data_IF_612760945968
#
_entry.id   IF_612760945968
#
_cell.length_a   1.000
_cell.length_b   1.000
_cell.length_c   1.000
_cell.angle_alpha   90.00
_cell.angle_beta   90.00
_cell.angle_gamma   90.00
#
_symmetry.space_group_name_H-M   'P 1'
#
loop_
_entity.id
_entity.type
_entity.pdbx_description
1 polymer ?
#
# COMPACT_ATOMS: atom_id res chain seq x y z
N UNK A 1 30.35 -22.85 64.66
CA UNK A 1 29.34 -23.32 62.94
C UNK A 1 28.33 -22.58 62.51
N UNK A 2 28.97 -21.60 61.31
CA UNK A 2 28.04 -20.11 60.70
C UNK A 2 27.92 -20.90 59.60
N UNK A 3 26.66 -21.14 59.14
CA UNK A 3 26.18 -20.84 57.93
C UNK A 3 25.38 -20.06 57.10
N UNK A 4 25.89 -19.54 55.59
CA UNK A 4 25.57 -17.92 55.31
C UNK A 4 24.73 -18.43 54.98
N UNK A 5 23.69 -17.06 54.67
CA UNK A 5 22.39 -16.39 53.63
C UNK A 5 22.98 -16.32 52.31
N UNK A 6 23.15 -17.01 51.02
CA UNK A 6 22.83 -16.69 49.87
C UNK A 6 21.80 -17.23 48.95
N UNK A 7 21.46 -18.08 49.33
CA UNK A 7 20.51 -19.14 48.55
C UNK A 7 19.14 -18.80 47.87
N UNK A 8 18.49 -17.44 48.66
CA UNK A 8 17.43 -16.83 48.63
C UNK A 8 16.78 -15.82 47.74
N UNK A 9 17.53 -15.40 46.50
CA UNK A 9 17.58 -14.31 45.60
C UNK A 9 17.73 -15.05 44.12
N UNK A 10 17.53 -15.86 43.21
CA UNK A 10 17.90 -16.57 42.74
C UNK A 10 16.72 -17.07 42.33
N UNK A 11 15.04 -17.02 42.83
CA UNK A 11 14.54 -17.66 42.02
C UNK A 11 13.07 -16.35 42.02
N UNK A 12 13.57 -15.35 42.17
CA UNK A 12 12.54 -14.15 41.59
C UNK A 12 12.77 -13.12 40.33
N UNK A 13 13.44 -13.90 40.04
CA UNK A 13 14.33 -12.54 38.95
C UNK A 13 14.01 -13.79 37.14
N UNK A 14 13.29 -15.63 37.24
CA UNK A 14 12.83 -15.66 35.67
C UNK A 14 11.91 -15.47 35.67
N UNK A 15 11.01 -14.61 36.32
CA UNK A 15 9.49 -14.70 35.76
C UNK A 15 8.91 -13.21 34.75
N UNK A 16 10.09 -12.60 34.42
CA UNK A 16 10.52 -11.50 33.27
C UNK A 16 10.92 -11.73 31.87
N UNK A 17 11.07 -12.97 31.53
CA UNK A 17 11.21 -12.95 30.30
C UNK A 17 10.28 -13.96 29.39
N UNK A 18 9.19 -13.89 29.77
CA UNK A 18 8.71 -14.65 28.74
C UNK A 18 6.88 -13.17 28.17
N UNK A 19 7.05 -12.54 27.93
CA UNK A 19 6.36 -11.40 27.03
C UNK A 19 6.18 -12.59 26.14
N UNK A 20 4.74 -13.15 25.87
CA UNK A 20 3.85 -14.13 24.90
C UNK A 20 4.08 -12.90 23.52
N UNK A 21 5.13 -12.48 22.46
CA UNK A 21 4.88 -12.32 21.21
C UNK A 21 3.70 -13.32 20.68
N UNK A 22 2.25 -12.83 21.21
CA UNK A 22 1.29 -13.08 20.43
C UNK A 22 1.28 -11.96 19.50
N UNK A 23 1.79 -12.78 18.03
CA UNK A 23 1.59 -12.40 16.19
C UNK A 23 -0.36 -12.03 16.69
N UNK A 24 -0.58 -10.95 17.26
CA UNK A 24 -2.15 -10.46 17.74
C UNK A 24 -2.32 -10.16 16.67
N UNK A 25 -3.47 -10.77 15.55
CA UNK A 25 -4.38 -10.75 14.53
C UNK A 25 -5.09 -9.07 15.07
N UNK A 26 -4.76 -8.01 15.09
CA UNK A 26 -5.04 -6.85 15.24
C UNK A 26 -5.95 -6.92 14.39
N UNK A 27 -7.27 -5.66 14.29
CA UNK A 27 -8.06 -5.37 13.57
C UNK A 27 -7.35 -4.47 12.85
N UNK A 28 -6.34 -4.65 11.85
CA UNK A 28 -5.68 -3.62 11.35
C UNK A 28 -6.16 -2.40 10.57
N UNK A 29 -7.46 -2.54 10.18
CA UNK A 29 -8.18 -1.55 9.73
C UNK A 29 -8.29 -0.21 10.16
N UNK A 30 -8.57 -0.10 11.65
CA UNK A 30 -8.55 1.48 12.53
C UNK A 30 -7.21 1.68 13.00
N UNK A 31 -6.20 0.99 12.84
CA UNK A 31 -5.08 1.82 13.40
C UNK A 31 -4.86 3.10 12.16
N UNK A 32 -4.50 2.55 11.10
CA UNK A 32 -4.07 3.11 10.19
C UNK A 32 -4.72 4.62 10.53
N UNK A 33 -6.09 4.67 10.45
CA UNK A 33 -6.98 5.77 10.25
C UNK A 33 -6.95 6.34 11.82
N UNK A 34 -6.99 5.81 12.26
CA UNK A 34 -5.80 6.58 14.10
C UNK A 34 -5.00 7.62 13.84
N UNK A 35 -4.33 6.46 12.95
CA UNK A 35 -2.84 7.44 12.59
C UNK A 35 -2.31 8.24 11.88
N UNK A 36 -3.54 8.38 10.42
CA UNK A 36 -3.88 9.67 10.03
C UNK A 36 -4.76 10.93 10.54
N UNK A 37 -5.62 10.53 11.64
CA UNK A 37 -6.13 11.59 12.47
C UNK A 37 -5.61 11.75 13.05
N UNK A 38 -4.41 11.31 13.41
CA UNK A 38 -3.18 11.69 14.36
C UNK A 38 -1.78 13.06 13.77
N UNK A 39 -1.80 12.24 12.98
CA UNK A 39 -1.24 13.10 11.86
C UNK A 39 -1.14 14.83 11.68
N UNK A 40 -0.31 15.55 11.81
CA UNK A 40 0.02 16.82 11.86
C UNK A 40 -0.07 17.76 10.44
N UNK A 41 0.44 16.90 9.74
CA UNK A 41 0.25 17.10 8.10
C UNK A 41 0.33 15.82 7.71
N UNK A 42 0.41 16.34 5.94
CA UNK A 42 0.52 15.02 4.82
C UNK A 42 0.96 15.67 3.70
N UNK A 43 1.91 15.16 2.93
CA UNK A 43 2.82 15.27 2.28
C UNK A 43 2.23 13.92 0.88
N UNK A 44 1.86 14.61 -0.31
CA UNK A 44 1.73 13.99 -1.60
C UNK A 44 3.20 14.17 -2.10
N UNK A 45 3.62 12.91 -2.92
CA UNK A 45 4.90 12.50 -3.64
C UNK A 45 4.56 12.07 -4.50
N UNK A 46 5.14 12.64 -5.89
CA UNK A 46 5.73 11.80 -6.99
C UNK A 46 6.73 11.52 -7.19
N UNK A 47 7.18 10.21 -7.65
CA UNK A 47 8.17 9.65 -8.21
C UNK A 47 8.65 9.18 -9.34
N UNK A 48 10.08 9.51 -9.82
CA UNK A 48 10.22 9.00 -11.12
C UNK A 48 10.41 6.97 -11.17
N UNK A 49 10.15 6.53 -12.36
CA UNK A 49 9.81 5.07 -12.86
C UNK A 49 10.95 4.92 -12.21
N UNK A 50 11.08 3.53 -11.38
CA UNK A 50 11.73 2.52 -10.78
C UNK A 50 12.92 2.41 -11.83
N UNK A 51 12.73 2.08 -12.90
CA UNK A 51 13.23 1.15 -14.26
C UNK A 51 14.52 2.17 -14.72
N UNK A 52 13.90 3.66 -14.76
CA UNK A 52 15.12 4.82 -14.51
C UNK A 52 16.07 5.27 -13.70
N UNK A 53 16.36 3.89 -12.95
CA UNK A 53 17.57 4.32 -12.32
C UNK A 53 18.99 4.05 -12.67
N UNK A 54 18.78 2.99 -13.86
CA UNK A 54 19.89 2.58 -13.83
C UNK A 54 20.44 3.10 -15.31
N UNK A 55 19.60 4.60 -15.23
CA UNK A 55 20.29 5.70 -16.58
C UNK A 55 21.19 6.59 -15.81
N UNK A 56 21.13 6.55 -14.72
CA UNK A 56 22.28 7.41 -14.01
C UNK A 56 24.04 7.43 -14.54
N UNK A 57 24.69 8.13 -14.34
CA UNK A 57 25.84 7.52 -14.85
C UNK A 57 26.39 6.95 -13.66
N UNK A 58 26.83 5.57 -14.11
CA UNK A 58 27.39 4.61 -13.30
C UNK A 58 28.60 5.47 -12.73
N UNK A 59 28.94 6.21 -12.14
CA UNK A 59 30.72 6.36 -11.56
C UNK A 59 31.69 5.38 -11.63
N UNK A 60 31.84 5.46 -12.76
CA UNK A 60 33.63 4.66 -13.21
C UNK A 60 33.93 3.68 -12.24
N UNK A 61 33.58 2.78 -12.75
CA UNK A 61 34.30 1.53 -11.34
C UNK A 61 34.76 2.15 -10.10
N UNK A 62 34.40 2.07 -9.11
CA UNK A 62 35.17 1.83 -7.51
C UNK A 62 36.72 1.34 -7.60
N UNK A 63 37.75 2.28 -8.05
CA UNK A 63 39.23 1.11 -7.88
C UNK A 63 39.39 0.73 -7.20
N UNK A 64 39.31 0.97 -5.94
CA UNK A 64 39.01 -0.11 -4.76
C UNK A 64 38.42 -1.33 -4.51
N UNK A 65 37.69 -1.98 -5.35
CA UNK A 65 37.72 -3.38 -6.20
C UNK A 65 37.29 -4.36 -5.02
N UNK A 66 35.83 -3.98 -4.31
CA UNK A 66 35.23 -4.69 -3.08
C UNK A 66 34.23 -5.74 -3.91
N UNK A 67 35.26 -6.74 -4.20
CA UNK A 67 34.84 -8.32 -4.91
C UNK A 67 33.79 -8.79 -4.04
N UNK A 68 32.82 -8.00 -3.42
CA UNK A 68 31.55 -8.74 -2.58
C UNK A 68 30.04 -8.39 -3.21
N UNK A 69 29.74 -9.87 -3.22
CA UNK A 69 28.32 -9.86 -3.86
C UNK A 69 27.05 -9.36 -2.84
N UNK A 70 26.90 -8.20 -3.09
CA UNK A 70 25.62 -7.51 -2.79
C UNK A 70 25.09 -8.24 -3.81
N UNK A 71 24.28 -8.92 -3.75
CA UNK A 71 22.68 -9.46 -4.00
C UNK A 71 21.88 -7.99 -4.34
N UNK A 72 21.78 -7.23 -5.23
CA UNK A 72 21.25 -6.00 -5.54
C UNK A 72 19.57 -6.28 -4.93
N UNK A 73 19.43 -6.18 -3.72
CA UNK A 73 18.25 -6.56 -3.47
C UNK A 73 16.80 -5.55 -4.13
N UNK A 74 16.18 -6.79 -4.98
CA UNK A 74 15.41 -6.45 -5.47
C UNK A 74 13.81 -5.37 -4.56
N UNK A 75 14.44 -4.86 -3.81
CA UNK A 75 13.81 -3.87 -2.58
C UNK A 75 13.17 -2.42 -3.34
N UNK A 76 14.25 -2.29 -4.61
CA UNK A 76 14.06 -0.98 -5.49
C UNK A 76 12.50 -0.76 -5.31
N UNK A 77 11.55 -0.72 -5.65
CA UNK A 77 10.65 0.28 -6.54
C UNK A 77 9.63 0.34 -5.26
N UNK A 78 9.51 0.20 -3.98
CA UNK A 78 8.74 0.51 -3.07
C UNK A 78 9.61 1.72 -1.43
N UNK A 79 8.92 2.27 -1.76
CA UNK A 79 9.35 3.68 -0.22
C UNK A 79 8.67 2.85 0.91
N UNK A 80 7.97 1.69 1.11
CA UNK A 80 7.34 0.93 2.23
C UNK A 80 8.84 0.50 3.03
N UNK A 81 8.81 0.50 3.81
CA UNK A 81 9.81 -0.87 4.78
C UNK A 81 9.36 -1.68 4.59
N UNK A 82 10.24 -2.72 4.91
CA UNK A 82 10.17 -4.57 4.45
C UNK A 82 10.07 -4.58 6.38
N UNK A 83 10.26 -3.92 7.45
CA UNK A 83 10.45 -3.90 8.47
C UNK A 83 9.82 -3.29 9.67
N UNK A 84 9.97 -2.54 10.51
CA UNK A 84 9.50 -1.94 11.76
C UNK A 84 9.09 -0.54 11.71
N UNK A 85 9.72 -0.09 10.02
CA UNK A 85 9.62 1.70 9.32
C UNK A 85 8.35 1.16 8.83
N UNK A 86 7.92 2.66 8.60
CA UNK A 86 6.47 2.98 7.85
C UNK A 86 6.80 3.50 6.09
N UNK A 87 7.98 4.08 6.16
CA UNK A 87 8.63 4.88 5.08
C UNK A 87 10.09 4.43 5.01
N UNK A 88 11.00 3.90 3.77
CA UNK A 88 12.22 4.12 3.72
C UNK A 88 12.54 5.05 3.13
N UNK A 89 12.98 6.47 4.33
CA UNK A 89 13.90 7.48 3.92
C UNK A 89 14.61 7.82 2.76
N UNK A 90 15.41 6.70 2.45
CA UNK A 90 16.89 6.73 1.39
C UNK A 90 15.88 6.62 0.31
N UNK A 91 15.19 5.62 0.13
CA UNK A 91 14.35 5.19 -1.24
C UNK A 91 13.24 6.22 -1.52
N UNK A 92 12.59 6.89 -0.41
CA UNK A 92 11.74 8.16 -1.03
C UNK A 92 12.55 9.34 -1.30
N UNK A 93 13.74 9.95 -0.76
CA UNK A 93 14.91 10.92 -0.80
C UNK A 93 14.99 10.92 -2.64
N UNK A 94 15.47 9.34 -2.64
CA UNK A 94 16.28 9.02 -4.06
C UNK A 94 15.63 8.97 -5.24
N UNK A 95 13.80 9.22 -4.84
CA UNK A 95 13.25 8.88 -5.87
C UNK A 95 12.37 9.97 -6.18
N UNK A 96 12.08 10.89 -5.52
CA UNK A 96 10.92 11.99 -4.99
C UNK A 96 11.44 12.81 -6.46
N UNK A 97 10.44 13.09 -7.47
CA UNK A 97 10.34 14.30 -8.22
C UNK A 97 9.73 15.54 -8.51
N UNK A 98 8.31 15.41 -7.42
CA UNK A 98 7.61 16.25 -7.07
C UNK A 98 6.96 15.90 -5.79
N UNK A 99 7.02 16.93 -4.77
CA UNK A 99 6.07 16.79 -3.91
C UNK A 99 5.14 18.43 -3.41
N UNK A 100 3.81 17.96 -2.86
CA UNK A 100 3.23 19.10 -2.03
C UNK A 100 2.98 18.81 -0.70
N UNK A 101 2.34 19.79 0.13
CA UNK A 101 1.80 19.67 0.76
C UNK A 101 -0.10 19.22 1.00
N UNK A 102 -0.37 18.71 1.76
CA UNK A 102 -1.87 18.37 1.36
C UNK A 102 -2.71 19.23 2.74
N UNK A 103 -3.83 20.02 2.21
CA UNK A 103 -4.43 20.59 3.17
C UNK A 103 -5.42 19.74 3.94
N UNK A 104 -6.34 20.88 5.15
CA UNK A 104 -6.96 19.64 5.76
C UNK A 104 -8.07 18.88 5.12
N UNK A 105 -8.65 20.13 3.90
CA UNK A 105 -9.61 19.47 3.17
C UNK A 105 -9.53 18.09 2.24
N UNK A 106 -8.40 18.61 1.73
CA UNK A 106 -7.97 17.11 0.98
C UNK A 106 -7.69 16.19 1.54
N UNK A 107 -7.00 16.60 2.82
CA UNK A 107 -6.48 14.98 3.56
C UNK A 107 -8.14 14.67 3.88
N UNK A 108 -8.83 15.16 4.25
CA UNK A 108 -10.21 14.78 4.40
C UNK A 108 -10.88 13.67 3.10
N UNK A 109 -10.79 14.85 1.86
CA UNK A 109 -11.03 13.86 0.63
C UNK A 109 -10.57 12.62 0.45
N UNK A 110 -9.28 12.75 0.79
CA UNK A 110 -8.02 11.22 0.65
C UNK A 110 -8.75 10.12 1.51
N UNK A 111 -9.25 10.57 2.60
CA UNK A 111 -10.02 9.68 3.65
C UNK A 111 -10.92 9.27 3.32
N UNK A 112 -12.09 9.93 2.65
CA UNK A 112 -13.44 9.24 2.27
C UNK A 112 -12.65 8.41 0.97
N UNK A 113 -12.40 8.60 0.19
CA UNK A 113 -11.78 8.12 -1.21
C UNK A 113 -11.16 6.75 -1.07
N UNK A 114 -10.28 6.76 0.29
CA UNK A 114 -9.36 5.29 0.30
C UNK A 114 -10.70 4.42 1.38
N UNK A 115 -12.04 5.17 2.27
CA UNK A 115 -12.67 4.25 2.58
C UNK A 115 -13.79 3.88 1.70
N UNK A 116 -14.47 4.27 0.45
CA UNK A 116 -15.22 4.20 -0.55
C UNK A 116 -14.32 2.37 -1.27
N UNK A 117 -15.91 1.78 -0.98
CA UNK A 117 -15.59 0.59 -1.54
C UNK A 117 -16.75 -0.15 -2.37
N UNK A 118 -16.85 0.92 -3.66
CA UNK A 118 -18.08 0.46 -4.71
C UNK A 118 -16.84 0.96 -5.77
N UNK A 119 -15.68 1.11 -5.42
CA UNK A 119 -14.70 1.40 -6.52
C UNK A 119 -14.06 -0.12 -6.98
N UNK A 120 -14.73 -0.71 -8.28
CA UNK A 120 -13.92 -1.67 -8.81
C UNK A 120 -13.25 -1.62 -9.53
N UNK A 121 -11.67 -1.94 -9.45
CA UNK A 121 -10.60 -1.83 -10.39
C UNK A 121 -9.84 -3.02 -10.44
N UNK A 122 -9.42 -3.78 -11.82
CA UNK A 122 -8.98 -4.79 -11.71
C UNK A 122 -7.53 -4.58 -11.71
N UNK A 123 -6.61 -4.83 -10.26
CA UNK A 123 -5.31 -5.17 -10.38
C UNK A 123 -4.55 -5.76 -10.78
N UNK A 124 -3.67 -5.48 -11.50
CA UNK A 124 -2.20 -5.95 -12.48
C UNK A 124 -1.01 -6.32 -11.38
N UNK A 125 -0.06 -7.33 -12.09
CA UNK A 125 1.07 -7.40 -11.48
C UNK A 125 1.91 -6.58 -11.31
N UNK A 126 2.22 -5.22 -12.27
CA UNK A 126 3.11 -4.16 -12.13
C UNK A 126 2.88 -3.43 -11.31
N UNK A 127 3.03 -3.71 -10.55
CA UNK A 127 3.40 -2.69 -9.09
C UNK A 127 4.80 -1.76 -8.80
N UNK A 128 4.31 -0.79 -9.38
CA UNK A 128 5.73 0.65 -9.63
C UNK A 128 4.72 1.63 -9.19
N UNK A 129 5.19 1.71 -7.80
CA UNK A 129 4.28 3.14 -7.56
C UNK A 129 5.18 4.36 -7.89
N UNK A 130 4.52 5.25 -8.59
CA UNK A 130 4.68 6.47 -9.09
C UNK A 130 4.36 8.06 -7.75
N UNK A 131 3.43 7.49 -7.21
CA UNK A 131 2.53 8.40 -6.27
C UNK A 131 2.42 7.74 -4.84
N UNK A 132 2.61 8.88 -3.68
CA UNK A 132 2.60 8.16 -2.18
C UNK A 132 1.82 9.81 -1.75
N UNK A 133 1.35 9.29 -0.61
CA UNK A 133 0.98 10.43 0.54
C UNK A 133 1.87 9.80 1.87
N UNK A 134 2.37 10.51 2.36
CA UNK A 134 2.96 10.23 3.42
C UNK A 134 2.60 11.55 4.53
N UNK A 135 1.84 10.73 5.83
CA UNK A 135 1.49 11.27 7.16
C UNK A 135 2.64 11.47 8.22
N UNK A 136 2.99 12.69 8.47
CA UNK A 136 3.91 12.58 9.51
C UNK A 136 3.40 13.46 11.18
N UNK A 137 3.57 13.34 11.84
CA UNK A 137 3.73 13.66 13.45
C UNK A 137 4.15 15.16 13.43
N UNK A 138 4.15 15.62 14.35
CA UNK A 138 4.52 17.32 14.34
C UNK A 138 5.83 17.39 14.37
N UNK A 139 6.87 16.25 14.94
CA UNK A 139 8.45 15.72 14.85
C UNK A 139 9.10 15.85 13.46
N UNK A 140 7.99 15.28 12.37
CA UNK A 140 8.16 14.80 11.32
C UNK A 140 8.76 13.50 10.99
N UNK A 141 8.48 12.55 12.04
CA UNK A 141 8.50 11.52 12.03
C UNK A 141 6.95 10.55 10.66
N UNK A 142 7.29 9.45 9.90
CA UNK A 142 6.56 8.81 9.02
C UNK A 142 5.32 8.43 9.95
N UNK A 143 4.40 8.13 9.76
CA UNK A 143 3.39 7.44 10.85
C UNK A 143 2.86 6.80 9.81
N UNK A 144 2.33 7.02 8.68
CA UNK A 144 1.05 6.55 7.58
C UNK A 144 1.55 6.48 6.17
N UNK A 145 1.93 5.80 5.29
CA UNK A 145 2.85 5.85 3.47
C UNK A 145 0.88 5.53 3.62
N UNK A 146 0.69 5.64 1.97
CA UNK A 146 0.09 4.82 0.95
C UNK A 146 0.66 5.04 -0.27
N UNK A 147 0.82 4.09 -0.97
CA UNK A 147 1.64 4.20 -2.20
C UNK A 147 0.42 3.90 -3.68
N UNK A 148 0.56 4.55 -4.59
CA UNK A 148 -0.21 4.65 -5.39
C UNK A 148 0.65 4.10 -7.09
N UNK A 149 0.04 3.44 -7.80
CA UNK A 149 0.25 3.17 -8.92
C UNK A 149 -0.82 3.52 -9.99
N UNK A 150 -1.28 4.28 -10.62
CA UNK A 150 -2.16 4.18 -11.40
C UNK A 150 -2.08 3.89 -12.61
N UNK A 151 -1.01 2.93 -12.74
CA UNK A 151 -0.90 1.75 -14.13
C UNK A 151 -1.86 0.74 -14.05
N UNK A 152 -0.93 0.16 -12.77
CA UNK A 152 -1.86 -1.12 -12.49
C UNK A 152 -3.28 -0.66 -11.61
N UNK A 153 -3.31 0.07 -11.27
CA UNK A 153 -4.77 0.80 -10.51
C UNK A 153 -4.53 0.38 -9.00
N UNK A 154 -3.19 -0.48 -8.57
CA UNK A 154 -2.88 -0.91 -7.02
C UNK A 154 -2.47 0.18 -6.10
N UNK A 155 -2.76 0.02 -4.86
CA UNK A 155 -2.30 0.70 -3.40
C UNK A 155 -1.96 0.46 -2.72
N UNK A 156 -0.87 0.48 -1.88
CA UNK A 156 -0.33 -0.20 -0.78
C UNK A 156 -0.01 0.94 0.57
N UNK A 157 -0.38 0.09 1.87
CA UNK A 157 -0.29 1.00 2.76
C UNK A 157 0.23 0.87 3.83
N UNK A 158 1.33 1.54 4.82
CA UNK A 158 2.04 1.03 5.66
C UNK A 158 1.45 1.88 7.12
N UNK A 159 1.07 1.75 8.25
CA UNK A 159 0.57 0.19 8.52
C UNK A 159 -0.43 0.00 7.47
N UNK A 160 -1.06 -1.33 7.12
CA UNK A 160 -1.67 -1.78 6.66
C UNK A 160 -3.46 -1.59 6.42
N UNK A 161 -3.49 -0.90 5.65
CA UNK A 161 -4.92 -0.21 5.90
C UNK A 161 -6.25 -2.05 5.37
N UNK A 162 -7.09 -2.23 6.17
CA UNK A 162 -8.45 -3.05 6.04
C UNK A 162 -9.44 -2.85 4.77
N UNK A 163 -8.73 -2.43 3.71
CA UNK A 163 -8.75 -2.00 2.85
C UNK A 163 -9.69 -3.13 1.82
N UNK A 164 -9.12 -4.53 1.77
CA UNK A 164 -8.99 -5.14 0.61
C UNK A 164 -10.17 -6.79 1.15
N UNK A 165 -11.34 -6.80 1.21
CA UNK A 165 -11.93 -7.94 1.63
C UNK A 165 -11.80 -8.71 -0.46
N UNK A 166 -11.02 -9.43 -0.43
CA UNK A 166 -10.37 -10.48 -1.63
C UNK A 166 -11.68 -10.89 -1.52
N UNK A 167 -12.63 -10.76 -2.69
CA UNK A 167 -13.50 -11.94 -2.69
C UNK A 167 -13.08 -12.47 -3.34
N UNK A 168 -12.83 -14.57 -3.13
CA UNK A 168 -11.85 -15.40 -3.71
C UNK A 168 -12.99 -15.83 -5.11
N UNK A 169 -14.08 -15.51 -5.16
CA UNK A 169 -14.64 -15.70 -6.37
C UNK A 169 -14.36 -14.73 -7.41
N UNK A 170 -14.81 -13.37 -7.12
CA UNK A 170 -14.12 -12.59 -7.84
C UNK A 170 -13.10 -11.95 -8.45
N UNK A 171 -11.99 -12.50 -7.65
CA UNK A 171 -10.73 -11.78 -7.94
C UNK A 171 -10.62 -10.42 -8.00
N UNK A 172 -11.67 -9.91 -7.65
CA UNK A 172 -12.04 -8.39 -7.35
C UNK A 172 -11.46 -7.72 -6.16
N UNK A 173 -11.14 -6.86 -5.88
CA UNK A 173 -10.94 -5.91 -4.76
C UNK A 173 -11.60 -4.21 -4.95
N UNK A 174 -12.22 -4.88 -4.17
CA UNK A 174 -13.25 -3.70 -3.37
C UNK A 174 -11.84 -2.44 -3.27
N UNK A 175 -11.87 -1.53 -3.72
CA UNK A 175 -10.91 -0.43 -3.28
C UNK A 175 -11.32 1.04 -3.68
N UNK A 176 -10.03 1.65 -3.41
CA UNK A 176 -9.71 2.88 -3.39
C UNK A 176 -10.86 3.31 -4.26
N UNK A 177 -11.57 4.74 -4.07
CA UNK A 177 -11.58 6.19 -4.96
C UNK A 177 -10.04 6.61 -5.77
N UNK A 178 -9.98 5.96 -7.08
CA UNK A 178 -9.17 6.42 -7.56
C UNK A 178 -9.08 7.48 -8.50
N UNK A 179 -10.38 8.10 -9.06
CA UNK A 179 -10.42 9.01 -9.49
C UNK A 179 -10.37 10.33 -8.70
N UNK A 180 -11.09 10.39 -7.51
CA UNK A 180 -10.80 11.12 -6.33
C UNK A 180 -9.00 11.44 -5.92
N UNK A 181 -8.75 9.76 -5.61
CA UNK A 181 -7.32 10.26 -5.83
C UNK A 181 -6.27 11.06 -6.43
N UNK A 182 -6.84 9.96 -7.87
CA UNK A 182 -6.17 11.13 -8.97
C UNK A 182 -6.32 12.36 -9.42
N UNK A 183 -7.31 13.05 -9.15
CA UNK A 183 -8.08 14.50 -8.70
C UNK A 183 -7.08 15.62 -7.84
N UNK A 184 -7.08 14.86 -6.70
CA UNK A 184 -5.93 15.51 -5.49
C UNK A 184 -4.77 16.36 -5.90
N UNK A 185 -4.35 14.95 -7.01
CA UNK A 185 -2.90 15.20 -7.09
C UNK A 185 -2.42 15.93 -8.46
N UNK A 186 -3.66 15.86 -9.64
CA UNK A 186 -3.70 16.87 -10.05
C UNK A 186 -3.91 18.69 -9.67
N UNK A 187 -4.60 18.74 -8.86
CA UNK A 187 -5.18 20.13 -7.95
C UNK A 187 -3.75 20.41 -7.23
N UNK A 188 -2.94 19.63 -6.87
CA UNK A 188 -1.49 19.80 -6.15
C UNK A 188 -0.41 19.97 -7.39
N UNK A 189 -1.20 19.53 -8.21
CA UNK A 189 -0.26 20.23 -9.77
C UNK A 189 1.12 19.07 -9.61
N UNK A 190 0.61 17.87 -9.19
CA UNK A 190 2.09 16.76 -8.93
C UNK A 190 1.72 16.12 -10.53
N UNK A 191 2.98 15.58 -10.70
CA UNK A 191 2.18 15.01 -12.30
C UNK A 191 1.70 13.22 -11.88
N UNK A 192 1.17 13.37 -12.90
CA UNK A 192 0.47 11.96 -13.19
C UNK A 192 1.08 10.89 -13.77
N UNK A 193 2.18 10.34 -13.74
CA UNK A 193 2.94 10.03 -15.04
C UNK A 193 2.60 8.63 -14.27
N UNK A 194 2.61 7.54 -15.93
CA UNK A 194 2.80 7.74 -16.64
C UNK A 194 1.69 8.82 -18.10
N UNK A 195 0.40 8.89 -17.26
CA UNK A 195 -0.38 10.30 -17.81
C UNK A 195 0.07 11.83 -18.03
N UNK A 196 -0.18 12.42 -19.20
CA UNK A 196 -0.05 13.49 -19.40
C UNK A 196 -1.06 14.45 -18.39
N UNK A 197 -2.29 14.00 -18.29
CA UNK A 197 -3.39 14.82 -18.02
C UNK A 197 -4.01 13.93 -17.34
N UNK A 198 -4.80 14.55 -16.13
CA UNK A 198 -5.74 14.15 -15.62
C UNK A 198 -7.11 13.66 -16.19
N UNK A 199 -7.48 14.68 -16.93
CA UNK A 199 -8.21 13.91 -18.24
C UNK A 199 -8.29 12.13 -19.04
N UNK A 200 -6.62 12.18 -19.56
CA UNK A 200 -6.24 11.06 -19.78
C UNK A 200 -6.57 10.07 -18.86
N UNK A 201 -5.90 10.04 -17.90
CA UNK A 201 -6.10 8.87 -16.71
C UNK A 201 -7.41 9.11 -15.80
N UNK A 202 -8.53 9.87 -16.16
CA UNK A 202 -9.70 9.71 -15.62
C UNK A 202 -10.59 8.62 -17.15
N UNK A 203 -10.53 9.41 -18.05
CA UNK A 203 -10.54 8.11 -19.52
C UNK A 203 -10.57 6.62 -19.42
N UNK A 204 -9.54 6.56 -18.87
CA UNK A 204 -8.71 4.82 -18.22
C UNK A 204 -9.01 4.49 -17.41
N UNK A 205 -9.31 5.09 -16.44
CA UNK A 205 -10.12 4.91 -15.03
C UNK A 205 -11.49 4.33 -15.32
N UNK A 206 -12.38 5.38 -15.62
CA UNK A 206 -13.70 5.07 -16.13
C UNK A 206 -13.80 3.46 -17.23
N UNK A 207 -12.98 3.31 -18.16
CA UNK A 207 -13.21 2.40 -19.10
C UNK A 207 -12.72 1.06 -18.03
N UNK A 208 -11.57 0.86 -17.74
CA UNK A 208 -11.63 -0.16 -16.71
C UNK A 208 -12.96 -0.61 -16.03
N UNK A 209 -12.96 0.51 -15.25
CA UNK A 209 -14.48 0.08 -14.24
C UNK A 209 -15.73 -0.15 -15.05
N UNK A 210 -16.12 0.30 -16.63
CA UNK A 210 -16.66 -0.61 -17.14
C UNK A 210 -16.52 -1.87 -17.99
N UNK A 211 -15.16 -2.14 -18.31
CA UNK A 211 -14.73 -3.11 -17.97
C UNK A 211 -14.93 -4.27 -17.28
N UNK A 212 -14.85 -3.79 -16.32
CA UNK A 212 -15.19 -4.91 -15.51
C UNK A 212 -16.31 -5.16 -14.92
N UNK A 213 -16.99 -3.99 -14.63
CA UNK A 213 -19.03 -4.38 -14.17
C UNK A 213 -18.93 -5.19 -15.51
N UNK A 214 -18.98 -4.78 -16.81
CA UNK A 214 -19.04 -6.03 -17.71
C UNK A 214 -19.13 -7.42 -17.28
N UNK A 215 -17.93 -7.49 -17.26
CA UNK A 215 -17.43 -9.08 -16.81
C UNK A 215 -17.54 -9.71 -15.76
N UNK A 216 -18.44 -8.67 -14.32
CA UNK A 216 -18.90 -9.50 -13.27
C UNK A 216 -20.73 -10.18 -13.98
N UNK A 217 -21.17 -8.50 -14.61
CA UNK A 217 -22.17 -8.93 -15.03
C UNK A 217 -22.76 -10.24 -16.31
N UNK A 218 -21.36 -10.46 -17.00
CA UNK A 218 -21.22 -11.95 -17.62
C UNK A 218 -21.27 -13.27 -16.75
N UNK A 219 -20.29 -12.81 -15.98
CA UNK A 219 -20.02 -13.92 -14.96
C UNK A 219 -21.02 -14.60 -13.81
N UNK A 220 -21.95 -13.56 -13.58
CA UNK A 220 -23.05 -13.56 -12.26
C UNK A 220 -24.06 -14.72 -13.50
N UNK A 221 -24.26 -13.79 -14.98
CA UNK A 221 -25.86 -14.87 -15.87
C UNK A 221 -24.76 -16.21 -16.13
N UNK A 222 -23.50 -16.51 -16.12
CA UNK A 222 -22.90 -18.02 -16.56
C UNK A 222 -23.54 -18.51 -15.17
N UNK A 223 -23.03 -18.00 -13.89
CA UNK A 223 -23.14 -18.77 -12.55
C UNK A 223 -24.84 -19.20 -12.33
N UNK A 224 -25.90 -17.95 -12.96
CA UNK A 224 -27.04 -18.27 -12.68
C UNK A 224 -27.61 -18.99 -14.29
N UNK A 225 -27.11 -19.63 -15.27
CA UNK A 225 -27.33 -20.17 -16.12
C UNK A 225 -27.12 -21.92 -15.52
N UNK A 226 -25.77 -21.92 -14.66
CA UNK A 226 -25.40 -22.95 -14.27
C UNK A 226 -26.06 -23.19 -13.61
N UNK A 227 -26.71 -22.78 -12.17
CA UNK A 227 -27.18 -22.74 -10.84
C UNK A 227 -29.19 -23.55 -11.92
N UNK A 228 -29.04 -22.58 -13.18
CA UNK A 228 -30.37 -23.32 -13.53
C UNK A 228 -30.32 -24.67 -14.34
N UNK A 229 -29.51 -25.28 -15.09
CA UNK A 229 -29.00 -26.38 -15.56
C UNK A 229 -29.16 -27.40 -14.14
N UNK A 230 -28.50 -27.11 -13.60
CA UNK A 230 -28.40 -28.26 -12.07
C UNK A 230 -29.67 -28.29 -11.59
N UNK A 231 -30.73 -27.61 -11.40
CA UNK A 231 -32.41 -27.83 -10.71
C UNK A 231 -33.02 -28.74 -11.60
N UNK A 232 -32.59 -28.87 -12.96
CA UNK A 232 -33.52 -30.00 -13.96
C UNK A 232 -33.40 -31.09 -13.90
N UNK A 233 -32.28 -31.72 -13.01
CA UNK A 233 -31.58 -33.10 -13.43
C UNK A 233 -32.56 -33.76 -12.52
N UNK A 234 -33.23 -34.91 -13.39
CA UNK A 234 -34.19 -35.46 -12.03
C UNK A 234 -33.75 -36.69 -11.12
N UNK A 235 -33.78 -36.43 -9.94
CA UNK A 235 -33.41 -37.89 -8.93
C UNK A 235 -33.63 -38.93 -9.33
N UNK A 236 -32.59 -39.38 -9.85
CA UNK A 236 -33.03 -40.90 -10.23
C UNK A 236 -32.84 -41.47 -8.82
N UNK A 237 -33.85 -42.30 -8.09
CA UNK A 237 -33.70 -42.80 -7.21
C UNK A 237 -34.28 -44.54 -7.67
#
# INVERSE_FOLDING_TARGET
MRLAPVCLLLAALQSLLCIPCRAEDQPAGNKALDLISQSAFCIAYAFRDADDRDLRPRLAADPFGTKGETEESTSGVSILSQGEGVVNVDTLVSRVTAQARVSKTQISRLTTALLKTDSLFPIFDCYNPHHAFVFYSSQGDPLCCIEICFSCTGFRTSPKLRMATMDEELRMVVGADLHEIARLFDELKLPLTPYKSFEELEKRLTKLEQETKARILEDEKETEAEKASRKGAPDKQ
#
